data_IF_098605897830
#
_entry.id   IF_098605897830
#
_cell.length_a   1.000
_cell.length_b   1.000
_cell.length_c   1.000
_cell.angle_alpha   90.00
_cell.angle_beta   90.00
_cell.angle_gamma   90.00
#
_symmetry.space_group_name_H-M   'P 1'
#
loop_
_entity.id
_entity.type
_entity.pdbx_description
1 polymer ?
#
# COMPACT_ATOMS: atom_id res chain seq x y z
N UNK A 1 -8.68 -0.48 0.20
CA UNK A 1 -9.01 -0.98 -1.14
C UNK A 1 -8.01 -0.88 -1.96
N UNK A 2 -6.78 0.03 -2.30
CA UNK A 2 -5.86 0.43 -2.55
C UNK A 2 -4.70 -0.48 -2.78
N UNK A 3 -4.70 -1.05 -1.50
CA UNK A 3 -3.38 -1.81 -1.24
C UNK A 3 -3.99 -3.44 -2.08
N UNK A 4 -4.93 -3.59 -2.39
CA UNK A 4 -6.01 -4.79 -2.71
C UNK A 4 -5.76 -4.82 -4.16
N UNK A 5 -5.78 -3.22 -4.84
CA UNK A 5 -5.99 -3.43 -6.03
C UNK A 5 -4.80 -3.47 -6.48
N UNK A 6 -3.69 -3.08 -5.65
CA UNK A 6 -2.19 -3.43 -6.29
C UNK A 6 -2.00 -4.53 -6.54
N UNK A 7 -2.28 -6.03 -5.42
CA UNK A 7 -2.47 -6.78 -5.17
C UNK A 7 -2.94 -7.75 -6.35
N UNK A 8 -3.88 -7.47 -7.17
CA UNK A 8 -4.93 -7.80 -8.00
C UNK A 8 -4.61 -7.41 -9.48
N UNK A 9 -4.00 -6.23 -9.53
CA UNK A 9 -3.03 -5.68 -10.70
C UNK A 9 -1.64 -6.61 -10.69
N UNK A 10 -0.99 -6.58 -9.80
CA UNK A 10 0.31 -7.44 -10.04
C UNK A 10 0.02 -8.68 -9.94
N UNK A 11 -1.23 -9.38 -9.31
CA UNK A 11 -1.78 -10.75 -10.01
C UNK A 11 -1.98 -10.79 -11.58
N UNK A 12 -2.81 -10.28 -11.97
CA UNK A 12 -3.12 -9.75 -13.84
C UNK A 12 -1.87 -9.45 -14.38
N UNK A 13 -1.18 -8.99 -13.67
CA UNK A 13 0.42 -8.88 -14.50
C UNK A 13 1.26 -10.15 -14.47
N UNK A 14 1.43 -10.69 -13.39
CA UNK A 14 1.94 -12.33 -13.82
C UNK A 14 1.21 -13.06 -13.81
N UNK A 15 -0.09 -13.24 -14.86
CA UNK A 15 -0.61 -14.30 -15.54
C UNK A 15 -0.62 -13.88 -16.70
N UNK A 16 -0.27 -12.34 -16.91
CA UNK A 16 -0.06 -11.77 -18.48
C UNK A 16 1.46 -12.95 -18.80
N UNK A 17 2.37 -12.35 -17.67
CA UNK A 17 3.86 -12.74 -18.32
C UNK A 17 3.85 -13.97 -18.34
N UNK A 18 3.11 -15.03 -17.53
CA UNK A 18 2.96 -16.20 -17.61
C UNK A 18 2.73 -16.97 -18.40
N UNK A 19 1.61 -16.44 -19.33
CA UNK A 19 0.69 -17.12 -20.56
C UNK A 19 2.14 -16.51 -21.62
N UNK A 20 2.35 -15.60 -21.70
CA UNK A 20 3.48 -14.95 -22.75
C UNK A 20 4.65 -15.86 -22.78
N UNK A 21 5.06 -16.57 -21.40
CA UNK A 21 6.49 -17.77 -21.01
C UNK A 21 5.98 -18.71 -21.73
N UNK A 22 4.57 -19.21 -21.76
CA UNK A 22 4.26 -20.38 -22.21
C UNK A 22 4.03 -20.45 -23.69
N UNK A 23 3.38 -19.37 -24.48
CA UNK A 23 3.27 -19.42 -25.55
C UNK A 23 4.69 -18.53 -26.66
N UNK A 24 5.63 -19.45 -26.28
CA UNK A 24 7.33 -19.31 -26.52
C UNK A 24 7.12 -19.25 -28.34
N UNK A 25 5.65 -20.05 -28.79
CA UNK A 25 5.71 -20.16 -30.60
C UNK A 25 5.42 -18.34 -30.73
N UNK A 26 4.70 -17.35 -29.95
CA UNK A 26 4.26 -16.54 -30.74
C UNK A 26 5.20 -15.24 -30.25
N UNK A 27 6.12 -15.15 -31.61
CA UNK A 27 7.00 -14.18 -31.91
C UNK A 27 6.80 -12.52 -31.34
N UNK A 28 7.69 -11.75 -31.22
CA UNK A 28 7.95 -10.33 -30.68
C UNK A 28 7.39 -9.88 -31.58
N UNK A 29 7.24 -10.64 -32.83
CA UNK A 29 7.39 -9.71 -34.26
C UNK A 29 5.69 -9.72 -33.94
N UNK A 30 5.06 -10.94 -33.91
CA UNK A 30 3.69 -10.67 -34.63
C UNK A 30 2.99 -10.29 -32.97
N UNK A 31 3.26 -10.37 -31.54
CA UNK A 31 2.55 -9.19 -30.89
C UNK A 31 3.09 -7.64 -31.04
N UNK A 32 4.19 -7.38 -31.49
CA UNK A 32 4.18 -5.97 -32.44
C UNK A 32 3.23 -5.13 -33.33
N UNK A 33 3.54 -6.63 -34.35
CA UNK A 33 2.27 -6.15 -35.08
C UNK A 33 0.65 -5.99 -34.83
N UNK A 34 0.61 -6.93 -34.53
CA UNK A 34 -0.87 -7.13 -33.52
C UNK A 34 -1.52 -6.18 -32.62
N UNK A 35 -0.26 -6.07 -31.22
CA UNK A 35 -1.07 -5.48 -29.96
C UNK A 35 0.15 -3.66 -30.06
N UNK A 36 1.23 -3.86 -30.76
CA UNK A 36 1.60 -2.97 -30.71
C UNK A 36 2.70 -2.86 -29.56
N UNK A 37 2.75 -4.00 -29.07
CA UNK A 37 3.57 -4.22 -27.61
C UNK A 37 4.40 -6.01 -27.70
N UNK A 38 4.95 -6.11 -26.93
CA UNK A 38 5.91 -7.27 -27.12
C UNK A 38 6.99 -7.62 -25.67
N UNK A 39 7.40 -8.58 -25.53
CA UNK A 39 7.62 -8.95 -24.39
C UNK A 39 9.41 -7.78 -23.70
N UNK A 40 9.79 -7.47 -24.71
CA UNK A 40 10.86 -6.70 -24.64
C UNK A 40 10.33 -5.31 -23.79
N UNK A 41 8.85 -4.49 -24.15
CA UNK A 41 8.30 -3.43 -24.13
C UNK A 41 8.02 -3.58 -22.55
N UNK A 42 7.17 -4.56 -22.34
CA UNK A 42 6.65 -5.17 -20.71
C UNK A 42 8.17 -5.57 -19.68
N UNK A 43 9.75 -6.03 -20.21
CA UNK A 43 10.66 -5.51 -19.67
C UNK A 43 11.06 -4.32 -19.30
N UNK A 44 10.87 -2.73 -20.40
CA UNK A 44 11.39 -2.07 -20.22
C UNK A 44 10.31 -1.42 -18.96
N UNK A 45 9.11 -1.42 -19.45
CA UNK A 45 8.37 -0.72 -17.81
C UNK A 45 8.71 -1.81 -17.32
N UNK A 46 9.15 -2.87 -16.77
CA UNK A 46 9.32 -3.38 -15.75
C UNK A 46 10.48 -2.77 -15.03
N UNK A 47 12.03 -2.38 -15.81
CA UNK A 47 12.90 -1.81 -15.67
C UNK A 47 12.80 -0.59 -15.18
N UNK A 48 11.93 0.51 -16.19
CA UNK A 48 11.36 1.48 -15.57
C UNK A 48 10.69 1.59 -14.31
N UNK A 49 9.78 0.39 -13.73
CA UNK A 49 9.13 0.81 -12.40
C UNK A 49 10.01 0.50 -11.61
N UNK A 50 11.14 -0.09 -11.70
CA UNK A 50 12.53 -0.69 -10.62
C UNK A 50 13.13 0.81 -10.32
N UNK A 51 13.28 1.44 -11.40
CA UNK A 51 14.07 3.07 -11.47
C UNK A 51 12.92 4.17 -10.52
N UNK A 52 11.82 4.00 -10.98
CA UNK A 52 10.78 4.70 -10.22
C UNK A 52 10.88 4.67 -8.93
N UNK A 53 10.93 3.27 -8.22
CA UNK A 53 10.65 2.53 -7.03
C UNK A 53 12.27 2.80 -6.17
N UNK A 54 13.44 3.21 -6.57
CA UNK A 54 14.40 3.07 -6.17
C UNK A 54 15.17 1.49 -6.00
N UNK A 55 14.96 0.64 -6.79
CA UNK A 55 15.19 -0.71 -6.66
C UNK A 55 16.32 -0.97 -7.35
N UNK A 56 17.46 -1.05 -7.13
CA UNK A 56 18.96 -1.67 -7.94
C UNK A 56 18.30 -2.72 -8.43
N UNK A 57 18.42 -2.50 -10.09
CA UNK A 57 17.66 -3.30 -11.20
C UNK A 57 18.17 -3.62 -12.49
N UNK A 58 19.06 -4.20 -12.92
CA UNK A 58 19.77 -4.23 -14.75
C UNK A 58 18.33 -5.14 -15.36
N UNK A 59 18.54 -3.88 -16.40
CA UNK A 59 17.96 -4.71 -17.75
C UNK A 59 17.62 -5.74 -18.47
N UNK A 60 18.33 -6.69 -17.82
CA UNK A 60 19.25 -8.15 -18.13
C UNK A 60 18.16 -8.83 -16.93
N UNK A 61 18.22 -8.46 -15.66
CA UNK A 61 17.03 -9.16 -14.90
C UNK A 61 15.69 -8.63 -14.92
N UNK A 62 15.18 -7.74 -15.82
CA UNK A 62 13.97 -7.49 -15.47
C UNK A 62 13.57 -8.44 -17.28
N UNK A 63 14.57 -8.17 -18.27
CA UNK A 63 14.41 -9.63 -19.07
C UNK A 63 13.92 -10.88 -18.67
N UNK A 64 14.68 -11.28 -17.49
CA UNK A 64 14.71 -12.63 -17.48
C UNK A 64 13.53 -12.94 -16.55
N UNK A 65 12.75 -11.64 -16.01
CA UNK A 65 11.91 -12.08 -15.23
C UNK A 65 10.58 -12.13 -16.33
N UNK A 66 10.48 -10.97 -17.39
CA UNK A 66 9.57 -11.42 -18.65
C UNK A 66 9.65 -12.54 -19.03
N UNK A 67 10.86 -13.20 -19.34
CA UNK A 67 10.39 -13.95 -20.71
C UNK A 67 11.16 -16.21 -19.60
N UNK A 68 11.42 -15.36 -18.49
CA UNK A 68 11.49 -16.74 -17.25
C UNK A 68 12.80 -17.47 -17.55
N UNK A 69 13.77 -16.88 -18.40
CA UNK A 69 15.07 -17.30 -18.68
C UNK A 69 15.50 -16.39 -18.88
N UNK A 70 17.09 -16.07 -18.88
CA UNK A 70 18.17 -15.15 -19.87
C UNK A 70 17.58 -14.68 -21.35
N UNK A 71 17.33 -13.64 -21.11
CA UNK A 71 17.15 -13.53 -22.48
C UNK A 71 17.78 -14.14 -24.32
N UNK A 72 19.25 -13.91 -23.94
CA UNK A 72 20.04 -14.61 -24.52
C UNK A 72 19.81 -16.22 -24.82
N UNK A 73 19.42 -16.99 -23.89
CA UNK A 73 19.25 -17.98 -23.87
C UNK A 73 17.62 -18.57 -24.55
N UNK A 74 16.73 -17.45 -24.62
CA UNK A 74 15.26 -17.74 -25.12
C UNK A 74 15.32 -17.18 -26.49
N UNK A 75 16.42 -16.45 -26.91
CA UNK A 75 16.52 -15.95 -28.27
C UNK A 75 17.12 -17.27 -28.60
N UNK A 76 18.13 -17.78 -28.58
CA UNK A 76 18.94 -18.93 -29.05
C UNK A 76 17.43 -20.43 -29.32
N UNK A 77 16.89 -20.28 -28.52
CA UNK A 77 15.82 -21.49 -28.45
C UNK A 77 14.61 -21.23 -29.05
N UNK A 78 14.32 -20.43 -29.45
CA UNK A 78 12.59 -19.84 -29.89
C UNK A 78 12.91 -18.74 -30.90
N UNK A 79 13.82 -17.64 -30.66
CA UNK A 79 13.54 -16.43 -31.44
C UNK A 79 13.93 -17.09 -33.29
N UNK A 80 12.64 -16.64 -34.22
CA UNK A 80 13.15 -17.00 -35.13
C UNK A 80 12.53 -15.78 -35.62
N UNK A 81 14.12 -15.74 -37.17
CA UNK A 81 14.01 -14.78 -38.02
C UNK A 81 12.34 -13.79 -38.50
N UNK A 82 12.38 -12.94 -38.30
CA UNK A 82 10.92 -11.76 -39.06
C UNK A 82 10.83 -11.65 -40.63
N UNK A 83 9.85 -12.48 -41.14
CA UNK A 83 9.47 -12.43 -42.80
C UNK A 83 9.08 -10.75 -43.20
N UNK A 84 9.59 -10.72 -44.38
CA UNK A 84 9.57 -9.50 -44.80
C UNK A 84 8.02 -8.89 -45.08
N UNK A 85 6.79 -10.06 -44.68
CA UNK A 85 5.59 -9.37 -45.12
C UNK A 85 5.56 -8.89 -43.15
N UNK A 86 5.93 -9.71 -42.25
CA UNK A 86 5.74 -9.19 -41.00
C UNK A 86 6.58 -7.95 -41.02
N UNK A 87 7.88 -7.78 -41.15
CA UNK A 87 8.87 -6.23 -41.22
C UNK A 87 8.00 -5.11 -41.72
N UNK A 88 6.89 -5.53 -43.12
CA UNK A 88 6.62 -4.44 -43.69
C UNK A 88 5.08 -4.50 -42.86
N UNK A 89 4.82 -4.96 -42.16
CA UNK A 89 3.37 -4.80 -41.17
C UNK A 89 3.90 -4.25 -39.67
N UNK A 90 5.22 -4.27 -39.69
CA UNK A 90 5.87 -3.18 -38.02
C UNK A 90 6.28 -1.99 -38.57
N UNK A 91 6.55 -1.86 -39.66
CA UNK A 91 6.83 -0.64 -40.20
C UNK A 91 5.77 0.24 -40.10
N UNK A 92 4.58 -0.40 -41.05
CA UNK A 92 3.26 0.40 -41.30
C UNK A 92 2.28 0.39 -39.55
N UNK A 93 2.93 -0.41 -39.01
CA UNK A 93 1.78 0.32 -37.34
C UNK A 93 2.82 0.60 -36.57
N UNK A 94 4.29 1.56 -37.00
CA UNK A 94 4.94 1.83 -36.34
C UNK A 94 4.51 2.95 -35.39
N UNK A 95 3.13 3.49 -35.73
CA UNK A 95 2.81 4.54 -35.02
C UNK A 95 1.72 4.29 -33.74
N UNK A 96 1.62 2.90 -33.93
CA UNK A 96 0.77 2.58 -32.91
C UNK A 96 1.54 1.90 -31.45
N UNK A 97 2.58 1.86 -31.69
CA UNK A 97 3.52 1.00 -31.23
C UNK A 97 3.86 1.83 -29.15
N UNK A 98 4.26 1.00 -28.34
CA UNK A 98 4.02 1.35 -27.16
C UNK A 98 5.28 2.20 -26.91
N UNK A 99 5.28 3.07 -26.36
CA UNK A 99 5.87 4.11 -25.79
C UNK A 99 6.51 3.30 -24.65
N UNK A 100 8.09 3.53 -24.59
CA UNK A 100 8.81 3.24 -23.67
C UNK A 100 9.62 3.64 -22.73
N UNK A 101 9.46 5.10 -22.59
CA UNK A 101 10.13 5.81 -22.45
C UNK A 101 8.98 6.06 -21.02
N UNK A 102 9.28 6.22 -19.92
CA UNK A 102 8.19 6.79 -18.78
C UNK A 102 8.08 7.96 -18.75
N UNK A 103 6.56 7.94 -19.35
CA UNK A 103 5.61 9.35 -18.88
C UNK A 103 5.07 9.59 -17.26
N UNK A 104 5.24 10.48 -16.95
CA UNK A 104 4.54 10.70 -15.71
C UNK A 104 3.40 9.19 -15.41
N UNK A 105 3.56 8.73 -14.59
CA UNK A 105 2.54 7.58 -14.20
C UNK A 105 1.07 8.38 -14.18
N UNK A 106 0.28 7.82 -14.90
CA UNK A 106 -1.02 8.16 -14.78
C UNK A 106 -1.40 8.31 -13.68
N UNK A 107 -1.91 9.33 -13.17
CA UNK A 107 -2.40 9.45 -12.02
C UNK A 107 -3.19 9.02 -12.23
N UNK A 108 -4.37 8.48 -10.97
CA UNK A 108 -5.10 7.78 -10.55
C UNK A 108 -6.52 8.55 -11.01
N UNK A 109 -7.36 8.57 -11.98
CA UNK A 109 -8.17 9.87 -12.82
C UNK A 109 -8.20 10.33 -14.27
N UNK A 110 -6.94 9.83 -14.63
CA UNK A 110 -7.06 10.71 -15.95
C UNK A 110 -7.65 9.98 -17.07
N UNK A 111 -9.27 9.95 -17.25
CA UNK A 111 -9.83 9.33 -18.67
C UNK A 111 -8.83 9.59 -20.24
N UNK A 112 -8.66 8.72 -21.06
CA UNK A 112 -8.59 9.23 -22.03
C UNK A 112 -9.36 9.27 -22.97
N UNK A 113 -9.89 10.88 -22.98
CA UNK A 113 -10.60 10.83 -23.97
C UNK A 113 -10.08 10.49 -25.57
N UNK A 114 -10.67 9.21 -25.87
CA UNK A 114 -10.71 8.94 -27.23
C UNK A 114 -12.19 8.59 -27.53
N UNK A 115 -12.91 9.84 -28.15
CA UNK A 115 -13.88 9.83 -29.13
C UNK A 115 -14.29 8.70 -29.91
N UNK A 116 -15.40 7.83 -29.96
CA UNK A 116 -15.73 6.90 -30.79
C UNK A 116 -15.70 5.35 -30.54
N UNK A 117 -16.79 5.26 -29.36
CA UNK A 117 -17.39 3.67 -29.67
C UNK A 117 -18.87 4.21 -29.42
N UNK A 118 -19.57 3.69 -30.41
CA UNK A 118 -20.85 3.22 -30.62
C UNK A 118 -21.41 2.20 -30.09
N UNK A 119 -22.25 2.28 -28.84
CA UNK A 119 -23.03 1.43 -28.17
C UNK A 119 -23.51 -0.07 -28.78
N UNK A 120 -22.71 -0.74 -29.10
CA UNK A 120 -24.20 -2.11 -29.11
C UNK A 120 -23.42 -3.46 -28.24
N UNK A 121 -23.68 -3.98 -27.24
CA UNK A 121 -24.05 -5.07 -26.62
C UNK A 121 -23.54 -6.48 -27.50
N UNK A 122 -22.58 -7.27 -27.34
CA UNK A 122 -21.95 -8.51 -27.93
C UNK A 122 -21.47 -9.28 -27.45
N UNK A 123 -22.04 -10.26 -27.21
CA UNK A 123 -20.96 -12.00 -26.87
C UNK A 123 -19.68 -11.55 -27.58
N UNK A 124 -18.90 -11.49 -26.74
CA UNK A 124 -17.49 -12.11 -27.49
C UNK A 124 -17.89 -13.44 -27.91
N UNK A 125 -17.80 -14.02 -29.53
CA UNK A 125 -17.64 -14.88 -29.58
C UNK A 125 -16.32 -15.70 -29.48
N UNK A 126 -15.51 -15.51 -29.38
CA UNK A 126 -13.86 -15.23 -29.06
C UNK A 126 -13.32 -16.45 -27.54
N UNK A 127 -14.17 -16.02 -26.61
CA UNK A 127 -13.92 -16.79 -25.77
C UNK A 127 -14.35 -18.02 -24.86
N UNK A 128 -15.42 -18.35 -25.27
CA UNK A 128 -16.32 -19.24 -24.68
C UNK A 128 -16.41 -19.49 -23.62
N UNK A 129 -16.29 -18.89 -22.82
CA UNK A 129 -16.79 -18.50 -21.20
C UNK A 129 -18.00 -18.22 -21.20
N UNK A 130 -18.86 -18.23 -20.17
CA UNK A 130 -19.55 -17.08 -19.48
C UNK A 130 -19.14 -16.13 -18.32
N UNK A 131 -19.28 -14.80 -19.26
CA UNK A 131 -18.72 -13.93 -18.38
C UNK A 131 -19.25 -13.01 -17.19
N UNK A 132 -20.43 -13.58 -16.79
CA UNK A 132 -21.65 -12.82 -15.80
C UNK A 132 -21.95 -13.59 -14.98
N UNK A 133 -20.55 -13.89 -14.47
CA UNK A 133 -20.74 -14.21 -12.42
C UNK A 133 -19.79 -13.64 -12.20
N UNK A 134 -19.36 -12.06 -12.09
CA UNK A 134 -18.71 -11.68 -10.87
C UNK A 134 -19.25 -11.63 -9.91
N UNK A 135 -18.60 -12.37 -8.16
CA UNK A 135 -19.22 -11.87 -6.94
C UNK A 135 -19.47 -10.41 -6.97
N UNK A 136 -20.12 -10.31 -6.32
CA UNK A 136 -20.99 -8.65 -6.35
C UNK A 136 -19.80 -8.16 -4.89
N UNK A 137 -19.60 -7.32 -5.32
CA UNK A 137 -18.47 -6.58 -5.01
C UNK A 137 -19.52 -6.45 -3.69
N UNK A 138 -19.18 -6.47 -2.34
CA UNK A 138 -20.03 -6.01 -1.07
C UNK A 138 -19.15 -4.15 -0.89
N UNK A 139 -19.94 -3.55 -1.90
CA UNK A 139 -19.45 -2.15 -1.14
C UNK A 139 -19.72 -2.08 0.03
N UNK A 140 -18.29 -1.71 0.60
CA UNK A 140 -18.13 -0.92 1.74
C UNK A 140 -18.93 0.30 1.56
N UNK A 141 -20.29 0.31 2.30
CA UNK A 141 -21.09 1.20 2.47
C UNK A 141 -20.23 3.04 2.13
N UNK A 142 -20.47 3.62 1.51
CA UNK A 142 -19.56 5.04 1.72
C UNK A 142 -19.70 5.63 2.78
N UNK A 143 -18.70 6.27 2.77
CA UNK A 143 -18.65 6.89 4.13
C UNK A 143 -20.01 7.85 4.91
N UNK A 144 -20.22 7.44 6.09
CA UNK A 144 -21.40 8.61 6.21
C UNK A 144 -20.57 10.12 6.76
N UNK A 145 -21.48 11.08 7.10
CA UNK A 145 -20.84 12.63 7.04
C UNK A 145 -19.82 12.24 7.67
N UNK A 146 -18.58 13.25 7.44
CA UNK A 146 -17.31 13.29 8.11
C UNK A 146 -17.49 13.15 9.22
N UNK A 147 -16.95 12.40 10.48
CA UNK A 147 -16.91 12.76 11.73
C UNK A 147 -15.93 13.64 12.27
N UNK A 148 -15.93 14.22 13.66
CA UNK A 148 -14.99 14.96 13.77
C UNK A 148 -14.73 14.26 15.06
N UNK A 149 -13.12 13.77 14.97
CA UNK A 149 -12.56 12.66 15.27
C UNK A 149 -10.94 13.41 15.81
N UNK A 150 -11.01 13.27 17.62
CA UNK A 150 -10.12 14.11 18.75
C UNK A 150 -9.13 13.07 19.12
N UNK A 151 -7.88 13.59 18.19
CA UNK A 151 -6.71 12.78 18.63
C UNK A 151 -5.66 12.94 19.40
N UNK A 152 -5.28 12.04 20.11
CA UNK A 152 -4.37 12.35 21.11
C UNK A 152 -2.84 11.45 20.50
N UNK A 153 -1.54 11.94 20.56
CA UNK A 153 -0.12 11.61 20.06
C UNK A 153 0.90 11.39 21.41
N UNK A 154 1.11 10.31 21.69
CA UNK A 154 2.30 10.10 22.91
C UNK A 154 3.28 9.49 22.23
N UNK A 155 4.62 10.23 22.38
CA UNK A 155 5.87 9.88 22.08
C UNK A 155 5.98 9.06 23.58
N UNK A 156 6.99 7.85 23.50
CA UNK A 156 7.38 7.18 24.66
C UNK A 156 8.87 7.10 24.07
N UNK A 157 9.85 7.71 24.92
CA UNK A 157 11.13 7.86 24.50
C UNK A 157 12.09 8.59 25.46
N UNK A 158 13.19 7.40 25.66
CA UNK A 158 14.06 8.09 27.48
C UNK A 158 15.03 9.46 26.89
N UNK A 159 14.95 9.38 25.43
CA UNK A 159 16.21 10.57 24.81
C UNK A 159 15.57 11.42 24.49
N UNK A 160 14.15 11.79 23.61
CA UNK A 160 13.29 12.70 23.41
C UNK A 160 12.73 13.09 25.06
N UNK A 161 12.19 12.59 25.84
CA UNK A 161 11.95 13.34 26.98
C UNK A 161 13.35 13.88 28.05
N UNK A 162 14.28 13.49 28.02
CA UNK A 162 15.49 14.00 28.23
C UNK A 162 16.18 15.30 27.42
N UNK A 163 15.65 15.53 26.30
CA UNK A 163 15.88 16.61 25.14
C UNK A 163 17.00 16.06 24.71
N UNK A 164 17.61 14.80 24.28
CA UNK A 164 18.62 14.61 23.55
C UNK A 164 18.61 14.68 22.06
N UNK A 165 16.93 14.31 21.95
CA UNK A 165 16.83 14.56 20.46
C UNK A 165 15.30 15.32 20.09
N UNK A 166 15.60 15.51 19.07
CA UNK A 166 13.58 16.28 18.65
C UNK A 166 13.00 15.20 18.47
N UNK A 167 11.77 15.00 18.54
CA UNK A 167 10.64 13.82 18.47
C UNK A 167 10.51 14.00 17.01
N UNK A 168 10.77 13.31 16.08
CA UNK A 168 10.49 13.29 15.15
C UNK A 168 9.13 12.48 14.08
N UNK A 169 9.02 11.39 15.26
CA UNK A 169 7.65 10.38 14.93
C UNK A 169 6.38 11.02 15.47
N UNK A 170 6.21 11.70 16.31
CA UNK A 170 5.01 12.47 16.95
C UNK A 170 4.63 13.05 15.72
N UNK A 171 5.71 14.02 14.85
CA UNK A 171 5.02 15.34 14.26
C UNK A 171 4.94 14.18 12.96
N UNK A 172 5.55 12.93 12.47
CA UNK A 172 5.28 12.24 11.35
C UNK A 172 3.98 11.75 11.54
N UNK A 173 3.21 11.01 12.81
CA UNK A 173 2.28 10.74 12.82
C UNK A 173 0.79 11.82 12.54
N UNK A 174 1.16 13.02 13.13
CA UNK A 174 0.23 14.35 12.58
C UNK A 174 0.08 14.29 11.70
N UNK A 175 1.16 14.71 10.63
CA UNK A 175 1.42 15.11 8.99
C UNK A 175 0.82 13.89 8.43
N UNK A 176 0.50 12.53 8.93
CA UNK A 176 0.40 11.48 7.87
C UNK A 176 -0.99 11.41 8.13
N UNK A 177 -1.94 11.58 9.03
CA UNK A 177 -3.21 11.19 9.85
C UNK A 177 -3.84 12.30 9.15
N UNK A 178 -3.14 14.01 9.13
CA UNK A 178 -3.55 15.30 8.66
C UNK A 178 -3.80 15.24 7.12
N UNK A 179 -2.75 14.89 6.42
CA UNK A 179 -2.93 14.33 5.03
C UNK A 179 -4.39 13.63 4.78
N UNK A 180 -4.08 12.49 5.12
CA UNK A 180 -5.19 11.31 4.81
C UNK A 180 -6.62 12.21 5.53
N UNK A 181 -6.72 12.91 6.28
CA UNK A 181 -7.65 13.29 6.76
C UNK A 181 -8.26 14.21 4.85
N UNK A 182 -7.52 15.73 4.54
CA UNK A 182 -7.55 16.27 3.80
C UNK A 182 -7.94 15.80 2.22
N UNK A 183 -7.21 14.38 2.07
CA UNK A 183 -7.31 13.81 0.86
C UNK A 183 -8.56 12.66 0.79
N UNK A 184 -8.76 11.86 1.55
CA UNK A 184 -9.80 11.31 1.43
C UNK A 184 -11.23 11.48 2.25
N UNK A 185 -11.55 12.91 2.87
CA UNK A 185 -12.50 13.71 3.77
C UNK A 185 -13.44 12.85 4.03
N UNK A 186 -12.43 11.54 4.84
CA UNK A 186 -13.11 10.14 5.78
C UNK A 186 -14.15 10.78 7.41
N UNK A 187 -13.03 11.89 7.53
CA UNK A 187 -12.79 12.11 8.71
C UNK A 187 -12.30 13.70 9.16
N UNK A 188 -12.64 14.07 9.61
CA UNK A 188 -12.13 15.33 10.01
C UNK A 188 -10.77 15.10 11.39
N UNK A 189 -9.64 14.79 11.21
CA UNK A 189 -8.72 15.16 12.58
C UNK A 189 -8.45 16.42 13.66
N UNK A 190 -8.56 16.44 14.42
CA UNK A 190 -8.51 17.23 15.30
C UNK A 190 -7.57 17.00 16.66
N UNK A 191 -6.14 17.31 16.43
CA UNK A 191 -5.09 16.69 17.74
C UNK A 191 -5.28 17.85 18.81
N UNK A 192 -5.94 17.12 19.96
CA UNK A 192 -5.96 17.93 21.15
C UNK A 192 -5.31 17.55 22.20
N UNK A 193 -4.06 16.35 22.11
CA UNK A 193 -2.97 16.31 22.29
C UNK A 193 -1.94 15.89 21.80
N UNK A 194 -0.61 16.27 22.27
CA UNK A 194 0.46 15.61 21.88
C UNK A 194 1.53 15.76 23.18
N UNK A 195 2.17 14.32 23.68
CA UNK A 195 3.00 14.50 24.94
C UNK A 195 4.24 13.93 24.27
N UNK A 196 5.62 14.02 25.04
CA UNK A 196 6.34 13.47 25.01
C UNK A 196 6.70 12.86 26.81
N UNK A 197 7.11 11.41 26.79
CA UNK A 197 7.15 10.98 28.18
C UNK A 197 8.18 9.78 27.89
N UNK A 198 9.31 9.55 28.92
CA UNK A 198 10.56 8.44 29.26
C UNK A 198 9.45 7.33 28.79
N UNK A 199 10.48 6.40 28.81
CA UNK A 199 10.08 5.14 28.45
C UNK A 199 9.52 4.36 29.97
N UNK A 200 8.70 5.00 30.58
CA UNK A 200 8.39 4.28 31.90
C UNK A 200 6.91 4.15 31.85
N UNK A 201 6.93 2.74 32.40
CA UNK A 201 5.07 2.17 32.73
C UNK A 201 4.58 3.26 33.04
N UNK A 202 4.43 3.64 34.18
CA UNK A 202 3.51 4.56 34.51
C UNK A 202 2.93 5.83 33.95
N UNK A 203 4.70 6.69 33.60
CA UNK A 203 4.51 7.91 32.65
C UNK A 203 3.24 7.33 31.60
N UNK A 204 3.85 6.33 30.71
CA UNK A 204 2.55 6.00 29.64
C UNK A 204 1.33 5.81 30.03
N UNK A 205 1.41 4.73 31.49
CA UNK A 205 0.19 4.23 31.51
C UNK A 205 -0.85 5.84 32.23
N UNK A 206 -0.75 6.42 32.86
CA UNK A 206 -0.69 7.70 33.29
C UNK A 206 -1.30 8.18 32.39
N UNK A 207 -0.43 8.90 31.10
CA UNK A 207 -1.13 9.78 29.94
C UNK A 207 -2.03 8.94 29.33
N UNK A 208 -2.05 7.93 28.78
CA UNK A 208 -2.86 6.85 28.51
C UNK A 208 -4.46 7.16 28.87
N UNK A 209 -4.35 6.84 30.24
CA UNK A 209 -5.66 6.29 31.36
C UNK A 209 -5.82 7.58 31.40
N UNK A 210 -5.32 8.91 31.75
CA UNK A 210 -5.89 10.13 31.51
C UNK A 210 -6.64 10.53 30.37
N UNK A 211 -5.86 11.11 29.06
CA UNK A 211 -6.97 11.21 27.73
C UNK A 211 -8.00 10.25 28.03
N UNK A 212 -7.98 8.97 28.36
CA UNK A 212 -9.30 8.32 27.93
C UNK A 212 -10.43 8.47 28.78
N UNK A 213 -9.99 8.57 30.33
CA UNK A 213 -10.87 8.67 31.54
C UNK A 213 -11.52 9.99 31.17
N UNK A 214 -10.97 11.42 30.82
CA UNK A 214 -11.65 12.70 30.98
C UNK A 214 -12.37 12.20 29.54
N UNK A 215 -12.17 11.13 28.31
CA UNK A 215 -12.75 11.21 26.98
C UNK A 215 -12.47 12.47 26.36
N UNK A 216 -11.16 13.21 26.15
CA UNK A 216 -10.86 13.92 25.78
C UNK A 216 -10.50 13.81 24.10
N UNK A 217 -10.38 12.69 23.93
CA UNK A 217 -9.83 11.87 22.75
C UNK A 217 -11.11 10.96 22.43
N UNK A 218 -10.84 10.71 20.99
CA UNK A 218 -11.61 9.03 20.51
C UNK A 218 -10.46 8.21 19.68
N UNK A 219 -9.29 8.65 19.96
CA UNK A 219 -8.09 8.25 19.16
C UNK A 219 -7.25 8.49 20.04
N UNK A 220 -5.70 7.45 20.22
CA UNK A 220 -4.75 7.88 20.96
C UNK A 220 -3.65 6.96 19.85
N UNK A 221 -3.04 7.64 19.69
CA UNK A 221 -1.65 7.01 18.97
C UNK A 221 -0.10 7.11 19.64
N UNK A 222 0.43 6.18 19.70
CA UNK A 222 1.53 5.85 20.71
C UNK A 222 2.64 5.83 19.69
N UNK A 223 3.68 6.17 19.99
CA UNK A 223 5.31 6.07 18.94
C UNK A 223 6.02 5.74 20.06
N UNK A 224 6.66 4.71 19.60
CA UNK A 224 7.89 4.29 20.17
C UNK A 224 7.78 2.86 21.81
N UNK A 225 8.84 2.94 22.22
CA UNK A 225 8.89 1.78 23.61
C UNK A 225 8.06 0.37 22.84
N UNK A 226 8.09 -0.10 21.46
CA UNK A 226 7.45 -1.45 21.46
C UNK A 226 8.37 -2.46 21.09
N UNK A 227 9.97 -2.53 20.99
CA UNK A 227 10.93 -3.43 20.31
C UNK A 227 10.95 -4.47 21.70
N UNK A 228 12.35 -4.54 21.56
CA UNK A 228 12.50 -6.02 22.37
C UNK A 228 13.76 -5.27 23.49
N UNK A 229 14.43 -4.24 23.27
CA UNK A 229 14.59 -3.70 24.01
C UNK A 229 14.06 -3.69 25.95
N UNK A 230 15.29 -3.30 26.87
CA UNK A 230 14.47 -4.03 27.90
C UNK A 230 13.86 -2.28 28.51
N UNK A 231 14.32 -1.10 27.98
CA UNK A 231 13.02 0.05 28.10
C UNK A 231 11.89 -0.17 27.75
N UNK A 232 11.95 -0.45 26.72
CA UNK A 232 10.47 -0.95 25.43
C UNK A 232 9.32 -1.09 26.52
N UNK A 233 8.39 -0.45 27.05
CA UNK A 233 7.33 -1.01 28.27
C UNK A 233 5.59 -0.01 27.49
N UNK A 234 6.10 0.31 26.41
CA UNK A 234 4.60 0.82 25.81
C UNK A 234 3.38 -0.04 25.74
N UNK A 235 3.66 -1.44 25.11
CA UNK A 235 2.71 -2.60 25.44
C UNK A 235 2.14 -2.68 26.39
N UNK A 236 3.19 -2.62 27.64
CA UNK A 236 2.53 -3.52 28.96
C UNK A 236 1.41 -1.55 29.32
N UNK A 237 2.09 -1.07 29.32
CA UNK A 237 1.11 0.13 30.05
C UNK A 237 -0.17 0.23 29.23
N UNK A 238 -0.10 0.32 27.57
CA UNK A 238 -1.17 0.09 27.35
C UNK A 238 -2.05 -1.06 27.36
N UNK A 239 -1.21 -2.50 27.86
CA UNK A 239 -2.56 -3.36 28.06
C UNK A 239 -3.39 -2.89 29.62
N UNK A 240 -2.82 -2.43 30.31
CA UNK A 240 -3.44 -1.53 31.75
C UNK A 240 -4.56 -1.08 31.41
N UNK A 241 -4.69 -0.59 30.32
CA UNK A 241 -5.71 0.71 30.08
C UNK A 241 -6.47 0.36 29.15
N UNK A 242 -6.58 -0.72 28.15
CA UNK A 242 -7.21 -1.37 27.28
C UNK A 242 -8.54 -2.21 28.08
N UNK A 243 -9.67 -2.18 27.72
CA UNK A 243 -10.63 -3.08 28.15
C UNK A 243 -10.80 -4.30 27.05
N UNK A 244 -10.88 -4.10 25.87
CA UNK A 244 -10.85 -4.51 24.34
C UNK A 244 -9.54 -4.73 23.93
N UNK A 245 -9.27 -5.59 23.33
CA UNK A 245 -8.15 -6.23 22.25
C UNK A 245 -8.73 -5.84 21.19
N UNK A 246 -7.84 -5.12 19.95
CA UNK A 246 -8.30 -5.34 19.10
C UNK A 246 -7.08 -5.50 18.12
N UNK A 247 -6.66 -6.66 18.25
CA UNK A 247 -5.33 -7.76 17.62
C UNK A 247 -5.48 -7.74 16.49
N UNK A 248 -6.76 -7.79 15.54
CA UNK A 248 -6.64 -7.74 13.96
C UNK A 248 -5.65 -6.14 13.57
N UNK A 249 -5.88 -4.99 14.21
CA UNK A 249 -4.81 -4.24 13.60
C UNK A 249 -3.53 -4.35 13.99
N UNK A 250 -3.08 -4.66 15.11
CA UNK A 250 -1.99 -4.99 15.36
C UNK A 250 -0.98 -6.20 14.81
N UNK A 251 -1.83 -7.22 13.78
CA UNK A 251 -1.31 -8.05 13.40
C UNK A 251 -1.47 -7.70 12.39
N UNK A 252 -2.23 -7.02 11.65
CA UNK A 252 -2.43 -6.40 9.88
C UNK A 252 -1.16 -5.31 10.10
N UNK A 253 -1.01 -4.66 11.24
CA UNK A 253 -0.10 -3.89 10.90
C UNK A 253 1.39 -4.44 10.14
N UNK A 254 1.86 -5.58 11.67
CA UNK A 254 2.88 -6.05 11.63
C UNK A 254 3.62 -6.88 10.52
N UNK A 255 2.17 -7.24 9.93
CA UNK A 255 2.12 -8.24 8.40
C UNK A 255 2.41 -7.54 7.24
N UNK A 256 1.59 -6.98 7.05
CA UNK A 256 1.92 -5.71 5.69
C UNK A 256 2.71 -5.13 5.59
N UNK A 257 3.64 -5.15 6.93
CA UNK A 257 4.71 -3.81 6.85
C UNK A 257 6.00 -5.05 6.56
N UNK A 258 5.75 -6.35 7.18
CA UNK A 258 6.67 -7.00 6.67
C UNK A 258 7.53 -7.56 5.62
N UNK A 259 6.65 -6.98 5.00
CA UNK A 259 6.96 -7.17 2.96
C UNK A 259 7.67 -5.96 2.65
N UNK A 260 7.98 -4.94 3.15
CA UNK A 260 8.92 -4.21 3.18
C UNK A 260 9.97 -3.95 4.16
N UNK A 261 9.80 -4.37 5.28
CA UNK A 261 11.06 -4.10 6.33
C UNK A 261 10.64 -5.26 7.30
N UNK A 262 11.80 -6.79 6.97
CA UNK A 262 11.99 -7.81 7.80
C UNK A 262 11.21 -7.80 9.36
N UNK A 263 12.27 -6.41 9.56
CA UNK A 263 12.43 -6.30 10.91
C UNK A 263 11.19 -5.49 11.84
N UNK A 264 9.67 -5.58 11.32
CA UNK A 264 8.62 -4.83 12.12
C UNK A 264 8.30 -5.89 12.65
N UNK A 265 8.52 -7.35 12.08
CA UNK A 265 7.87 -8.62 12.84
C UNK A 265 7.64 -8.47 14.73
N UNK A 266 9.20 -7.70 14.75
CA UNK A 266 10.01 -7.59 16.20
C UNK A 266 8.95 -6.22 17.02
N UNK A 267 8.43 -5.87 16.43
CA UNK A 267 7.46 -4.52 17.20
C UNK A 267 6.41 -5.70 18.06
N UNK A 268 6.31 -5.51 19.79
CA UNK A 268 5.63 -5.90 20.59
C UNK A 268 4.15 -5.40 20.09
N UNK A 269 4.14 -3.84 19.96
CA UNK A 269 3.06 -2.92 19.51
C UNK A 269 1.20 -3.71 19.79
N UNK A 270 0.89 -3.29 20.37
CA UNK A 270 -0.58 -3.27 20.75
C UNK A 270 -1.30 -2.43 20.38
N UNK A 271 -2.98 -3.13 19.88
CA UNK A 271 -4.16 -1.93 19.93
C UNK A 271 -5.41 -2.68 20.48
N UNK A 272 -5.98 -1.81 21.42
CA UNK A 272 -6.67 -2.39 21.88
C UNK A 272 -8.04 -1.33 22.26
N UNK A 273 -9.56 -0.84 22.90
CA UNK A 273 -10.20 0.32 23.20
C UNK A 273 -10.53 -0.42 24.59
N UNK A 274 -10.29 0.76 25.15
CA UNK A 274 -10.58 1.48 26.78
C UNK A 274 -11.65 1.26 26.97
N UNK A 275 -11.86 1.07 28.19
CA UNK A 275 -13.54 1.31 29.05
C UNK A 275 -13.95 2.49 28.25
N UNK A 276 -14.17 3.45 28.03
CA UNK A 276 -14.65 4.73 27.72
C UNK A 276 -14.66 4.80 26.51
N UNK A 277 -13.96 3.79 25.69
CA UNK A 277 -13.99 3.51 24.17
C UNK A 277 -13.10 4.51 23.27
N UNK A 278 -12.53 4.43 23.90
CA UNK A 278 -10.85 5.01 22.97
C UNK A 278 -10.19 3.97 22.54
N UNK A 279 -10.31 4.46 20.79
CA UNK A 279 -8.93 3.57 20.24
C UNK A 279 -7.90 3.69 20.55
N UNK A 280 -6.80 2.61 21.11
CA UNK A 280 -5.43 3.28 21.40
C UNK A 280 -4.39 2.03 20.04
N UNK A 281 -3.20 2.78 19.63
CA UNK A 281 -2.79 2.19 18.73
C UNK A 281 -0.75 2.44 18.55
N UNK A 282 -0.68 1.08 18.94
CA UNK A 282 0.83 1.58 19.01
C UNK A 282 1.66 1.20 18.01
N UNK A 283 2.32 2.44 17.88
CA UNK A 283 3.15 2.28 16.30
C UNK A 283 5.10 2.27 17.11
N UNK A 284 5.75 1.98 15.84
CA UNK A 284 7.39 2.05 16.49
C UNK A 284 7.59 3.16 16.51
N UNK A 285 9.40 3.33 16.83
CA UNK A 285 9.53 4.93 17.32
C UNK A 285 10.25 4.82 15.99
N UNK A 286 10.31 4.93 14.74
CA UNK A 286 11.24 5.40 13.97
C UNK A 286 10.09 5.91 13.10
N UNK A 287 10.18 6.70 12.33
CA UNK A 287 9.36 8.03 11.86
C UNK A 287 9.20 7.52 10.00
N UNK A 288 9.72 6.66 9.38
CA UNK A 288 9.43 5.58 8.17
C UNK A 288 8.69 4.34 8.82
N UNK A 289 8.96 3.74 9.73
CA UNK A 289 8.07 2.74 10.29
C UNK A 289 6.38 3.09 10.83
N UNK A 290 6.47 4.78 11.20
CA UNK A 290 4.98 4.89 11.61
C UNK A 290 4.79 5.33 10.57
N UNK A 291 5.34 6.24 9.06
CA UNK A 291 4.49 6.19 8.15
C UNK A 291 3.94 4.80 7.52
N UNK A 292 4.64 3.39 7.77
CA UNK A 292 4.86 2.35 6.86
C UNK A 292 3.39 1.75 7.51
N UNK A 293 3.02 1.72 9.34
CA UNK A 293 1.65 1.11 9.77
C UNK A 293 0.68 2.34 9.43
N UNK A 294 0.99 3.30 9.42
CA UNK A 294 -0.30 4.21 9.52
C UNK A 294 -0.98 4.00 7.98
N UNK A 295 -0.27 3.66 7.08
CA UNK A 295 -0.64 3.48 5.75
C UNK A 295 -1.54 1.98 5.44
N UNK A 296 -1.40 1.16 6.91
CA UNK A 296 -2.33 -0.06 6.73
C UNK A 296 -4.19 0.34 7.78
N UNK A 297 -2.83 1.07 8.71
CA UNK A 297 -4.17 1.61 10.01
C UNK A 297 -5.28 2.81 9.18
N UNK A 298 -4.44 3.59 8.44
CA UNK A 298 -5.60 4.92 8.29
C UNK A 298 -6.91 4.69 6.82
N UNK A 299 -6.31 3.85 6.41
CA UNK A 299 -8.26 2.96 5.37
C UNK A 299 -8.94 2.37 5.87
N UNK A 300 -8.74 2.05 7.16
CA UNK A 300 -9.91 0.90 8.06
C UNK A 300 -10.80 2.59 9.29
N UNK A 301 -9.57 3.26 10.00
CA UNK A 301 -9.74 3.94 10.54
C UNK A 301 -11.22 4.82 10.80
N UNK A 302 -11.74 5.09 9.94
CA UNK A 302 -12.99 5.79 9.94
C UNK A 302 -13.98 4.53 10.56
N UNK A 303 -14.09 4.25 9.47
CA UNK A 303 -14.98 2.63 9.86
C UNK A 303 -14.77 2.36 11.73
N UNK A 304 -13.65 1.75 12.22
CA UNK A 304 -13.50 1.53 12.89
C UNK A 304 -13.51 2.94 14.49
N UNK A 305 -13.67 4.27 14.06
CA UNK A 305 -14.29 5.34 15.04
C UNK A 305 -15.60 5.24 15.00
N UNK A 306 -16.22 5.35 13.50
CA UNK A 306 -17.89 4.99 13.65
C UNK A 306 -18.31 3.86 14.57
N UNK A 307 -18.17 2.61 14.20
CA UNK A 307 -18.39 1.96 15.09
C UNK A 307 -17.76 1.70 16.55
N UNK A 308 -17.08 2.45 16.86
CA UNK A 308 -17.03 2.91 18.94
C UNK A 308 -17.70 4.66 19.05
N UNK A 309 -18.98 5.29 17.83
CA UNK A 309 -19.58 6.63 18.01
C UNK A 309 -18.69 7.45 17.84
N UNK A 310 -17.61 7.63 17.16
CA UNK A 310 -17.00 8.82 17.62
C UNK A 310 -17.34 9.70 16.32
#
# INVERSE_FOLDING_TARGET
MAALTLQIEAYAFRQLVEHLQWRSDVQNIDLMNLAGFCRNCLSKWYHAGAKVHGLPMEYADACERVYGEPYPQWKKRHQKPASEDQMAVFEASKAKHARTDPGPALAPGMQVTGEGASARGGHSSVCGQDCDAAPVPVALDSPGPASRVRIAVLTASDRASAGTYEDASGPAVVSAVRGFAEASRALHADFVHQKVVPDDEDAIFGALWGWSEARDCDLIVTTGGTGFGPRDVTPEATRRVIARPAEGLARAMAWQTSFLEPHSILSRGICGITRTGVLVVNLPGHPSAVKQCLSVLLPVLPQALQMLGA
#
